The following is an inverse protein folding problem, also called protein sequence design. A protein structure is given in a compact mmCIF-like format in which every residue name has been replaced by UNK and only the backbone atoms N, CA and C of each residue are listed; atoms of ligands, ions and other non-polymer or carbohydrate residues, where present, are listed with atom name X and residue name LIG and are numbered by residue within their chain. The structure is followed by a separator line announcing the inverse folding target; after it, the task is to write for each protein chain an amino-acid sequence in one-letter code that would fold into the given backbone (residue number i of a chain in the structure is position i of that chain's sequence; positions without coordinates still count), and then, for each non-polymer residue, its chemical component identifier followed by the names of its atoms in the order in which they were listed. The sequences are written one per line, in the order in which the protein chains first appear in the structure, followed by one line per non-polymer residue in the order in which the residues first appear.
data_IF_894534931137
#
_entry.id   IF_894534931137
#
_cell.length_a   1.000
_cell.length_b   1.000
_cell.length_c   1.000
_cell.angle_alpha   90.00
_cell.angle_beta   90.00
_cell.angle_gamma   90.00
#
_symmetry.space_group_name_H-M   'P 1'
#
loop_
_entity.id
_entity.type
_entity.pdbx_description
1 polymer ?
2 water ?
#
# COMPACT_ATOMS: atom_id res chain seq x y z
N UNK A 3 5.14 0.88 -17.96
CA UNK A 3 4.09 1.79 -17.51
C UNK A 3 2.92 1.02 -16.91
N UNK A 4 3.02 0.74 -15.62
CA UNK A 4 2.07 -0.10 -14.93
C UNK A 4 1.12 0.72 -14.09
N UNK A 5 1.22 2.04 -14.19
CA UNK A 5 0.50 2.95 -13.30
C UNK A 5 -1.00 2.66 -13.21
N UNK A 6 -1.70 2.62 -14.34
CA UNK A 6 -3.15 2.42 -14.29
C UNK A 6 -3.52 1.09 -13.64
N UNK A 7 -2.80 0.03 -14.01
CA UNK A 7 -3.07 -1.30 -13.48
C UNK A 7 -2.75 -1.40 -12.00
N UNK A 8 -1.67 -0.75 -11.60
CA UNK A 8 -1.19 -0.81 -10.23
C UNK A 8 -1.94 0.17 -9.31
N UNK A 9 -2.52 1.21 -9.90
CA UNK A 9 -3.17 2.27 -9.14
C UNK A 9 -4.20 1.71 -8.14
N UNK A 10 -5.15 0.91 -8.64
CA UNK A 10 -6.18 0.31 -7.80
C UNK A 10 -5.73 -0.70 -6.75
N UNK A 11 -4.42 -1.00 -6.67
CA UNK A 11 -3.87 -1.95 -5.68
C UNK A 11 -2.78 -1.35 -4.80
N UNK A 12 -2.39 -0.13 -5.11
CA UNK A 12 -1.22 0.45 -4.52
C UNK A 12 -1.44 0.84 -3.05
N UNK A 13 -2.62 1.35 -2.73
CA UNK A 13 -2.93 1.69 -1.35
C UNK A 13 -2.79 0.47 -0.44
N UNK A 14 -3.28 -0.68 -0.91
CA UNK A 14 -3.15 -1.93 -0.17
C UNK A 14 -1.71 -2.41 0.02
N UNK A 15 -0.90 -2.29 -1.02
CA UNK A 15 0.52 -2.65 -0.92
C UNK A 15 1.18 -1.78 0.16
N UNK A 16 0.84 -0.50 0.19
CA UNK A 16 1.37 0.39 1.22
C UNK A 16 0.95 -0.03 2.63
N UNK A 17 -0.35 -0.27 2.82
CA UNK A 17 -0.86 -0.79 4.09
C UNK A 17 -0.10 -2.04 4.49
N UNK A 18 0.11 -2.94 3.53
CA UNK A 18 0.84 -4.15 3.83
C UNK A 18 2.26 -3.82 4.32
N UNK A 19 2.94 -2.87 3.66
CA UNK A 19 4.31 -2.50 4.04
C UNK A 19 4.32 -1.88 5.45
N UNK A 20 3.41 -0.94 5.70
CA UNK A 20 3.36 -0.29 7.01
C UNK A 20 3.06 -1.29 8.14
N UNK A 21 2.35 -2.37 7.81
CA UNK A 21 1.94 -3.35 8.80
C UNK A 21 3.13 -4.06 9.42
N UNK A 22 4.20 -4.22 8.65
CA UNK A 22 5.34 -5.04 9.08
C UNK A 22 6.15 -4.35 10.18
N UNK A 23 6.11 -3.02 10.18
CA UNK A 23 6.73 -2.21 11.23
C UNK A 23 6.64 -0.71 10.94
N UNK A 24 6.77 0.09 11.99
CA UNK A 24 6.77 1.54 11.85
C UNK A 24 7.70 1.96 10.72
N UNK A 25 7.23 2.85 9.85
CA UNK A 25 8.03 3.26 8.71
C UNK A 25 7.65 4.66 8.24
N UNK A 26 8.09 5.05 7.06
CA UNK A 26 7.84 6.41 6.58
C UNK A 26 7.95 6.45 5.06
N UNK A 27 7.41 7.51 4.46
CA UNK A 27 7.30 7.62 3.02
C UNK A 27 8.52 7.20 2.20
N UNK A 28 9.70 7.72 2.54
CA UNK A 28 10.87 7.44 1.72
C UNK A 28 11.10 5.93 1.71
N UNK A 29 11.00 5.32 2.88
CA UNK A 29 11.34 3.92 3.01
C UNK A 29 10.27 3.05 2.33
N UNK A 30 9.02 3.50 2.37
CA UNK A 30 7.97 2.77 1.71
C UNK A 30 8.22 2.79 0.21
N UNK A 31 8.54 3.97 -0.30
CA UNK A 31 8.82 4.13 -1.72
C UNK A 31 9.95 3.19 -2.16
N UNK A 32 11.04 3.17 -1.40
CA UNK A 32 12.20 2.36 -1.78
C UNK A 32 11.82 0.88 -1.71
N UNK A 33 10.99 0.51 -0.74
CA UNK A 33 10.55 -0.88 -0.63
C UNK A 33 9.73 -1.30 -1.88
N UNK A 34 8.86 -0.42 -2.36
CA UNK A 34 8.08 -0.67 -3.58
C UNK A 34 8.99 -0.73 -4.83
N UNK A 35 9.99 0.13 -4.86
CA UNK A 35 10.99 0.11 -5.93
C UNK A 35 11.78 -1.19 -5.93
N UNK A 36 12.22 -1.61 -4.74
CA UNK A 36 12.96 -2.85 -4.58
C UNK A 36 12.11 -4.08 -4.97
N UNK A 37 10.80 -3.99 -4.75
CA UNK A 37 9.87 -5.05 -5.17
C UNK A 37 9.83 -5.19 -6.71
N UNK A 38 10.06 -4.09 -7.42
CA UNK A 38 10.02 -4.10 -8.87
C UNK A 38 9.09 -3.02 -9.44
N UNK A 39 8.51 -2.20 -8.58
CA UNK A 39 7.67 -1.11 -9.05
C UNK A 39 8.52 0.14 -9.11
N UNK A 40 9.44 0.14 -10.07
CA UNK A 40 10.48 1.16 -10.12
C UNK A 40 9.96 2.55 -10.45
N UNK A 41 8.76 2.62 -11.01
CA UNK A 41 8.19 3.90 -11.42
C UNK A 41 7.44 4.58 -10.28
N UNK A 42 7.34 3.92 -9.13
CA UNK A 42 6.70 4.52 -7.97
C UNK A 42 7.65 5.53 -7.34
N UNK A 43 7.21 6.77 -7.26
CA UNK A 43 7.99 7.84 -6.67
C UNK A 43 7.38 8.27 -5.34
N UNK A 44 8.16 8.99 -4.55
CA UNK A 44 7.73 9.45 -3.24
C UNK A 44 6.39 10.17 -3.22
N UNK A 45 6.12 10.99 -4.23
CA UNK A 45 4.92 11.80 -4.26
C UNK A 45 3.68 10.93 -4.37
N UNK A 46 3.86 9.74 -4.94
CA UNK A 46 2.77 8.80 -5.09
C UNK A 46 2.49 8.20 -3.73
N UNK A 47 3.56 7.81 -3.03
CA UNK A 47 3.40 7.29 -1.68
C UNK A 47 2.88 8.37 -0.73
N UNK A 48 3.42 9.58 -0.82
CA UNK A 48 2.92 10.67 0.00
C UNK A 48 1.39 10.76 -0.10
N UNK A 49 0.89 10.85 -1.34
CA UNK A 49 -0.54 11.03 -1.59
C UNK A 49 -1.34 9.88 -0.97
N UNK A 50 -0.82 8.66 -1.08
CA UNK A 50 -1.47 7.50 -0.46
C UNK A 50 -1.50 7.62 1.07
N UNK A 51 -0.37 8.01 1.66
CA UNK A 51 -0.27 8.16 3.11
C UNK A 51 -1.29 9.18 3.62
N UNK A 52 -1.49 10.26 2.87
CA UNK A 52 -2.53 11.24 3.20
C UNK A 52 -3.93 10.58 3.18
N UNK A 53 -4.24 9.83 2.12
CA UNK A 53 -5.53 9.12 2.05
C UNK A 53 -5.73 8.18 3.24
N UNK A 54 -4.66 7.50 3.66
CA UNK A 54 -4.76 6.56 4.77
C UNK A 54 -4.99 7.31 6.07
N UNK A 55 -4.44 8.51 6.18
CA UNK A 55 -4.62 9.30 7.40
C UNK A 55 -6.07 9.83 7.54
N UNK A 56 -6.66 10.29 6.45
CA UNK A 56 -8.03 10.80 6.49
C UNK A 56 -9.04 9.66 6.73
N UNK A 57 -8.71 8.44 6.29
CA UNK A 57 -9.55 7.27 6.56
C UNK A 57 -9.29 6.69 7.95
N UNK A 58 -8.33 7.28 8.67
CA UNK A 58 -8.04 6.89 10.05
C UNK A 58 -7.56 5.45 10.16
N UNK A 59 -6.73 5.03 9.21
CA UNK A 59 -6.19 3.67 9.16
C UNK A 59 -4.78 3.53 9.77
N UNK A 60 -4.14 4.64 10.14
CA UNK A 60 -2.73 4.61 10.58
C UNK A 60 -2.50 5.49 11.79
N UNK A 61 -1.68 5.03 12.74
CA UNK A 61 -1.24 5.90 13.82
C UNK A 61 -0.01 6.69 13.36
N UNK A 62 0.04 7.98 13.69
CA UNK A 62 1.15 8.84 13.28
C UNK A 62 1.96 9.33 14.46
N UNK A 63 3.25 9.52 14.25
CA UNK A 63 4.14 9.96 15.32
C UNK A 63 5.28 10.78 14.72
N UNK A 64 5.43 12.03 15.15
CA UNK A 64 6.59 12.85 14.78
C UNK A 64 7.78 12.47 15.65
N UNK A 65 8.77 11.83 15.03
CA UNK A 65 9.92 11.28 15.74
C UNK A 65 11.20 11.94 15.24
N UNK A 66 12.31 11.75 15.97
CA UNK A 66 13.66 12.15 15.56
C UNK A 66 14.38 11.05 14.78
N UNK A 72 11.80 16.98 10.54
CA UNK A 72 10.59 16.52 11.24
C UNK A 72 9.82 15.47 10.45
N UNK A 73 9.94 14.19 10.81
CA UNK A 73 9.30 13.13 10.03
C UNK A 73 8.14 12.43 10.75
N UNK A 74 7.12 12.12 9.96
CA UNK A 74 5.96 11.42 10.46
C UNK A 74 6.24 9.93 10.34
N UNK A 75 6.12 9.21 11.45
CA UNK A 75 6.22 7.75 11.41
C UNK A 75 4.83 7.12 11.43
N UNK A 76 4.62 6.18 10.51
CA UNK A 76 3.32 5.54 10.32
C UNK A 76 3.37 4.10 10.79
N UNK A 77 2.34 3.71 11.53
CA UNK A 77 2.09 2.30 11.79
C UNK A 77 0.57 2.07 11.68
N UNK A 78 0.15 0.82 11.63
CA UNK A 78 -1.28 0.51 11.48
C UNK A 78 -2.00 0.58 12.81
N UNK A 79 -3.18 1.20 12.82
CA UNK A 79 -4.11 1.00 13.93
C UNK A 79 -5.06 -0.15 13.60
N UNK A 80 -6.06 -0.38 14.45
CA UNK A 80 -6.91 -1.53 14.30
C UNK A 80 -7.75 -1.49 13.02
N UNK A 81 -8.27 -0.30 12.71
CA UNK A 81 -8.97 -0.10 11.46
C UNK A 81 -8.06 -0.49 10.28
N UNK A 82 -6.79 -0.06 10.36
CA UNK A 82 -5.84 -0.32 9.28
C UNK A 82 -5.62 -1.81 9.05
N UNK A 83 -5.43 -2.57 10.12
CA UNK A 83 -5.30 -4.01 10.00
C UNK A 83 -6.57 -4.62 9.40
N UNK A 84 -7.73 -4.21 9.92
CA UNK A 84 -9.02 -4.64 9.38
C UNK A 84 -9.04 -4.38 7.88
N UNK A 85 -8.67 -3.16 7.49
CA UNK A 85 -8.78 -2.75 6.09
C UNK A 85 -7.83 -3.53 5.19
N UNK A 86 -6.61 -3.78 5.69
CA UNK A 86 -5.59 -4.58 4.99
C UNK A 86 -6.12 -6.00 4.75
N UNK A 87 -6.78 -6.56 5.74
CA UNK A 87 -7.39 -7.87 5.56
C UNK A 87 -8.39 -7.83 4.42
N UNK A 88 -9.18 -6.78 4.33
CA UNK A 88 -10.22 -6.72 3.30
C UNK A 88 -9.58 -6.57 1.93
N UNK A 89 -8.48 -5.83 1.89
CA UNK A 89 -7.77 -5.61 0.63
C UNK A 89 -7.28 -6.93 0.06
N UNK A 90 -6.66 -7.76 0.90
CA UNK A 90 -6.11 -9.03 0.44
C UNK A 90 -7.25 -9.97 0.01
N UNK A 91 -8.40 -9.94 0.70
CA UNK A 91 -9.52 -10.80 0.30
C UNK A 91 -9.99 -10.34 -1.10
N UNK A 92 -10.19 -9.04 -1.27
CA UNK A 92 -10.47 -8.49 -2.58
C UNK A 92 -9.41 -8.87 -3.63
N UNK A 93 -8.13 -8.69 -3.30
CA UNK A 93 -7.07 -9.06 -4.23
C UNK A 93 -7.18 -10.53 -4.67
N UNK A 94 -7.32 -11.43 -3.69
CA UNK A 94 -7.38 -12.87 -3.97
C UNK A 94 -8.52 -13.22 -4.92
N UNK A 95 -9.66 -12.60 -4.69
CA UNK A 95 -10.82 -12.82 -5.53
C UNK A 95 -10.59 -12.32 -6.95
N UNK A 96 -10.24 -11.04 -7.06
CA UNK A 96 -10.06 -10.41 -8.36
C UNK A 96 -8.96 -11.12 -9.17
N UNK A 97 -7.81 -11.37 -8.56
CA UNK A 97 -6.70 -12.00 -9.27
C UNK A 97 -6.99 -13.46 -9.68
N UNK A 98 -7.58 -14.26 -8.80
CA UNK A 98 -8.00 -15.61 -9.17
C UNK A 98 -8.93 -15.63 -10.38
N UNK A 99 -9.80 -14.63 -10.52
CA UNK A 99 -10.78 -14.66 -11.60
C UNK A 99 -10.16 -14.19 -12.89
N UNK A 100 -9.27 -13.21 -12.79
CA UNK A 100 -8.50 -12.81 -13.95
C UNK A 100 -7.57 -13.93 -14.44
N UNK A 101 -6.92 -14.64 -13.53
CA UNK A 101 -6.15 -15.81 -13.92
C UNK A 101 -6.97 -16.97 -14.49
N UNK A 102 -8.23 -17.12 -14.05
CA UNK A 102 -9.11 -18.15 -14.62
C UNK A 102 -9.35 -17.81 -16.08
N UNK A 103 -9.42 -16.52 -16.34
CA UNK A 103 -9.65 -16.02 -17.69
C UNK A 103 -8.40 -16.18 -18.56
N UNK A 104 -7.25 -15.82 -18.01
CA UNK A 104 -5.99 -15.99 -18.69
C UNK A 104 -5.78 -17.46 -19.04
N UNK A 105 -6.20 -18.34 -18.13
CA UNK A 105 -5.93 -19.77 -18.28
C UNK A 105 -6.42 -20.36 -19.60
N UNK A 106 -7.23 -19.61 -20.34
CA UNK A 106 -7.72 -20.10 -21.63
C UNK A 106 -7.11 -19.34 -22.82
N UNK A 107 -6.05 -18.58 -22.55
CA UNK A 107 -5.00 -18.29 -23.54
C UNK A 107 -3.78 -17.61 -22.90
#
# INVERSE_FOLDING_TARGET
MENLTEMLKGSLEGCVLEIISRRETYGYEITRHLNDLGFTEVVEGTVYTILVRLEKKKLVNIEKKPSDMGPPRKFYSLNEAGRQELELFWKKWDFVSSKINVLKSSNSRWSHPQFEK
#
